data_IF_471713923713
#
_entry.id   IF_471713923713
#
_cell.length_a   1.000
_cell.length_b   1.000
_cell.length_c   1.000
_cell.angle_alpha   90.00
_cell.angle_beta   90.00
_cell.angle_gamma   90.00
#
_symmetry.space_group_name_H-M   'P 1'
#
loop_
_entity.id
_entity.type
_entity.pdbx_description
1 polymer ?
#
# COMPACT_ATOMS: atom_id res chain seq x y z
N UNK A 1 -214.49 45.90 -88.88
CA UNK A 1 -214.13 44.68 -87.49
C UNK A 1 -213.11 43.88 -88.14
N UNK A 2 -212.19 43.14 -87.43
CA UNK A 2 -211.54 42.27 -87.54
C UNK A 2 -210.14 42.72 -86.82
N UNK A 3 -209.75 42.12 -85.50
CA UNK A 3 -209.39 40.58 -85.17
C UNK A 3 -207.68 39.94 -85.66
N UNK A 4 -207.24 40.31 -84.93
CA UNK A 4 -206.64 39.70 -83.81
C UNK A 4 -205.26 38.28 -84.07
N UNK A 5 -204.54 38.00 -83.29
CA UNK A 5 -203.82 37.13 -83.33
C UNK A 5 -201.86 37.67 -83.84
N UNK A 6 -200.67 37.49 -83.03
CA UNK A 6 -199.96 36.26 -82.18
C UNK A 6 -198.74 36.54 -81.83
N UNK A 7 -198.09 36.19 -80.67
CA UNK A 7 -197.38 36.55 -80.19
C UNK A 7 -196.69 35.18 -79.25
N UNK A 8 -196.96 33.83 -79.24
CA UNK A 8 -196.33 33.08 -79.01
C UNK A 8 -195.36 31.95 -79.66
N UNK A 9 -195.34 32.48 -80.95
CA UNK A 9 -194.49 31.66 -81.74
C UNK A 9 -192.90 31.93 -81.75
N UNK A 10 -192.79 33.16 -81.17
CA UNK A 10 -191.26 33.73 -80.91
C UNK A 10 -190.65 33.19 -79.57
N UNK A 11 -191.89 32.81 -79.20
CA UNK A 11 -190.57 31.93 -77.16
C UNK A 11 -190.47 30.93 -77.69
N UNK A 12 -191.02 30.04 -78.38
CA UNK A 12 -190.71 28.48 -78.68
C UNK A 12 -189.82 28.16 -79.53
N UNK A 13 -189.34 29.11 -80.28
CA UNK A 13 -188.27 29.62 -81.57
C UNK A 13 -187.06 30.20 -80.98
N UNK A 14 -187.13 30.45 -79.86
CA UNK A 14 -186.17 31.18 -78.85
C UNK A 14 -185.86 30.00 -77.64
N UNK A 15 -186.84 28.99 -76.62
CA UNK A 15 -186.16 27.89 -76.44
C UNK A 15 -185.92 26.58 -77.94
N UNK A 16 -186.22 26.93 -78.62
CA UNK A 16 -185.72 25.71 -79.35
C UNK A 16 -184.01 25.63 -79.80
N UNK A 17 -183.72 27.13 -79.96
CA UNK A 17 -182.01 27.27 -80.30
C UNK A 17 -181.29 27.04 -79.25
N UNK A 18 -181.73 27.66 -77.82
CA UNK A 18 -180.94 27.54 -76.61
C UNK A 18 -180.84 26.06 -76.42
N UNK A 19 -181.57 25.33 -76.54
CA UNK A 19 -181.65 24.43 -75.47
C UNK A 19 -180.51 22.75 -75.66
N UNK A 20 -180.12 22.79 -77.19
CA UNK A 20 -178.83 22.24 -77.53
C UNK A 20 -177.43 22.74 -76.97
N UNK A 21 -177.37 24.08 -77.16
CA UNK A 21 -176.40 25.41 -76.49
C UNK A 21 -176.24 24.60 -75.17
N UNK A 22 -177.17 24.86 -73.99
CA UNK A 22 -177.30 24.45 -72.79
C UNK A 22 -176.81 23.36 -71.98
N UNK A 23 -177.55 22.48 -73.16
CA UNK A 23 -177.21 20.59 -72.91
C UNK A 23 -175.58 20.39 -73.39
N UNK A 24 -175.26 21.41 -74.12
CA UNK A 24 -173.49 21.32 -74.58
C UNK A 24 -172.44 21.46 -73.25
N UNK A 25 -173.08 22.80 -73.26
CA UNK A 25 -172.75 23.64 -71.89
C UNK A 25 -172.50 22.43 -70.55
N UNK A 26 -173.56 21.90 -70.11
CA UNK A 26 -173.98 20.78 -69.02
C UNK A 26 -172.90 19.51 -69.75
N UNK A 27 -172.76 19.18 -70.90
CA UNK A 27 -171.81 18.27 -71.36
C UNK A 27 -170.51 18.42 -71.12
N UNK A 28 -170.25 19.72 -71.64
CA UNK A 28 -168.60 20.18 -71.06
C UNK A 28 -168.43 20.57 -69.83
N UNK A 29 -169.09 20.87 -69.68
CA UNK A 29 -169.07 21.57 -68.20
C UNK A 29 -169.60 20.71 -66.78
N UNK A 30 -170.65 20.16 -67.09
CA UNK A 30 -171.25 19.35 -65.89
C UNK A 30 -170.26 18.27 -65.45
N UNK A 31 -169.72 18.55 -64.33
CA UNK A 31 -169.26 17.37 -63.88
C UNK A 31 -170.11 16.57 -63.05
N UNK A 32 -171.00 15.69 -63.12
CA UNK A 32 -171.65 14.81 -62.94
C UNK A 32 -171.18 14.31 -62.02
N UNK A 33 -172.10 14.36 -60.62
CA UNK A 33 -171.90 13.58 -59.45
C UNK A 33 -171.07 11.82 -59.52
N UNK A 34 -172.16 11.17 -60.62
CA UNK A 34 -172.03 9.78 -60.09
C UNK A 34 -170.60 9.36 -61.14
N UNK A 35 -169.34 10.09 -61.35
CA UNK A 35 -168.58 9.06 -61.77
C UNK A 35 -167.08 9.60 -60.65
N UNK A 36 -167.28 9.64 -59.66
CA UNK A 36 -165.99 9.67 -58.58
C UNK A 36 -165.11 8.63 -58.86
N UNK A 37 -163.77 8.76 -59.20
CA UNK A 37 -163.29 7.70 -59.04
C UNK A 37 -162.31 7.32 -57.94
N UNK A 38 -162.79 6.20 -57.32
CA UNK A 38 -162.35 6.28 -55.68
C UNK A 38 -161.00 5.70 -56.00
N UNK A 39 -160.33 6.55 -55.07
CA UNK A 39 -158.75 6.25 -55.46
C UNK A 39 -158.40 5.49 -53.94
N UNK A 40 -157.42 4.27 -54.57
CA UNK A 40 -156.97 3.35 -53.47
C UNK A 40 -155.35 3.70 -53.14
N UNK A 41 -155.00 4.69 -53.71
CA UNK A 41 -153.61 5.08 -53.15
C UNK A 41 -153.77 6.42 -52.95
N UNK A 42 -153.06 7.08 -52.12
CA UNK A 42 -152.55 8.37 -52.35
C UNK A 42 -151.21 8.96 -53.47
N UNK A 43 -151.07 8.08 -53.97
CA UNK A 43 -149.61 8.39 -54.52
C UNK A 43 -150.12 9.25 -55.88
N UNK A 44 -149.65 10.26 -56.56
CA UNK A 44 -150.43 11.03 -57.52
C UNK A 44 -151.20 11.89 -57.60
N UNK A 45 -151.95 11.72 -55.93
CA UNK A 45 -152.54 12.99 -55.45
C UNK A 45 -152.42 13.51 -54.40
N UNK A 46 -152.64 15.81 -54.80
CA UNK A 46 -152.36 16.34 -54.15
C UNK A 46 -152.63 17.35 -53.15
N UNK A 47 -153.96 17.00 -53.57
CA UNK A 47 -154.93 17.39 -52.70
C UNK A 47 -156.25 16.88 -52.45
N UNK A 48 -156.85 17.03 -51.29
CA UNK A 48 -158.13 15.99 -51.05
C UNK A 48 -159.43 17.76 -51.09
N UNK A 49 -160.45 17.48 -51.23
CA UNK A 49 -161.49 18.40 -51.28
C UNK A 49 -161.98 17.95 -49.73
N UNK A 50 -161.77 19.89 -48.95
CA UNK A 50 -162.35 19.84 -47.84
C UNK A 50 -163.22 20.59 -47.13
N UNK A 51 -164.09 21.14 -46.02
CA UNK A 51 -164.65 22.16 -45.81
C UNK A 51 -163.28 23.13 -44.60
N UNK A 52 -163.39 24.48 -44.80
CA UNK A 52 -162.86 25.25 -44.47
C UNK A 52 -163.54 26.12 -43.41
N UNK A 53 -163.74 26.57 -42.44
CA UNK A 53 -164.33 27.11 -41.68
C UNK A 53 -163.63 27.94 -40.52
N UNK A 54 -162.99 28.74 -40.64
CA UNK A 54 -162.56 30.08 -39.72
C UNK A 54 -163.23 31.70 -39.73
N UNK A 55 -163.58 31.96 -38.63
CA UNK A 55 -164.06 32.91 -38.50
C UNK A 55 -165.80 33.47 -38.35
N UNK A 56 -166.65 31.77 -38.55
CA UNK A 56 -167.97 31.58 -38.62
C UNK A 56 -168.47 31.47 -40.32
N UNK A 57 -167.67 31.69 -41.18
CA UNK A 57 -167.61 31.46 -42.73
C UNK A 57 -166.89 30.07 -43.28
N UNK A 58 -168.03 28.78 -43.22
CA UNK A 58 -167.89 27.94 -44.54
C UNK A 58 -167.25 27.83 -46.12
N UNK A 59 -166.40 27.66 -46.11
CA UNK A 59 -165.92 27.36 -47.68
C UNK A 59 -165.64 26.15 -48.23
N UNK A 60 -165.61 25.09 -49.71
CA UNK A 60 -164.96 24.41 -49.94
C UNK A 60 -164.27 25.07 -50.35
N UNK A 61 -162.67 24.24 -49.79
CA UNK A 61 -161.37 24.40 -50.12
C UNK A 61 -160.62 23.00 -50.63
N UNK A 62 -159.66 23.28 -51.48
CA UNK A 62 -158.81 21.87 -51.42
C UNK A 62 -157.59 21.73 -50.90
N UNK A 63 -157.67 21.05 -49.83
CA UNK A 63 -156.49 21.20 -48.56
C UNK A 63 -155.45 20.12 -49.43
N UNK A 64 -154.16 20.63 -49.36
CA UNK A 64 -153.00 20.14 -49.33
C UNK A 64 -152.47 17.95 -48.88
N UNK A 65 -152.60 17.23 -48.94
CA UNK A 65 -152.39 16.09 -48.66
C UNK A 65 -151.31 16.45 -47.70
N UNK A 66 -150.38 17.45 -47.75
CA UNK A 66 -149.19 17.79 -46.77
C UNK A 66 -149.39 18.46 -45.70
N UNK A 67 -150.75 18.96 -45.86
CA UNK A 67 -151.57 19.26 -44.10
C UNK A 67 -151.61 18.28 -43.16
N UNK A 68 -152.18 17.23 -43.85
CA UNK A 68 -152.52 16.10 -43.40
C UNK A 68 -151.23 15.14 -42.31
N UNK A 69 -149.94 14.81 -43.17
CA UNK A 69 -148.77 14.43 -42.93
C UNK A 69 -147.80 15.43 -42.05
N UNK A 70 -147.88 16.11 -41.94
CA UNK A 70 -147.29 17.83 -41.36
C UNK A 70 -146.48 17.29 -40.41
N UNK A 71 -147.86 16.87 -39.46
CA UNK A 71 -146.87 16.72 -37.51
C UNK A 71 -146.65 14.79 -37.69
N UNK A 72 -146.74 14.20 -38.58
CA UNK A 72 -145.79 12.70 -38.69
C UNK A 72 -144.61 13.26 -39.40
N UNK A 73 -144.36 13.99 -40.26
CA UNK A 73 -143.19 13.83 -41.33
C UNK A 73 -142.05 15.24 -40.24
N UNK A 74 -142.70 16.02 -39.31
CA UNK A 74 -141.63 16.05 -38.14
C UNK A 74 -141.73 15.56 -37.01
N UNK A 75 -142.37 14.41 -36.76
CA UNK A 75 -141.92 13.30 -35.85
C UNK A 75 -140.89 12.39 -36.70
N UNK A 76 -140.94 12.08 -38.04
CA UNK A 76 -140.25 11.34 -38.63
C UNK A 76 -138.30 11.82 -38.66
N UNK A 77 -138.90 13.33 -39.32
CA UNK A 77 -137.82 14.11 -38.82
C UNK A 77 -136.94 14.21 -37.63
N UNK A 78 -137.61 14.51 -36.69
CA UNK A 78 -137.44 13.73 -35.30
C UNK A 78 -136.70 12.73 -34.89
N UNK A 79 -137.52 11.47 -35.26
CA UNK A 79 -136.77 10.36 -35.16
C UNK A 79 -135.48 10.64 -35.98
N UNK A 80 -135.24 10.97 -37.14
CA UNK A 80 -134.32 10.80 -38.13
C UNK A 80 -132.85 11.21 -37.05
N UNK A 81 -132.95 12.78 -36.83
CA UNK A 81 -132.40 13.57 -35.80
C UNK A 81 -131.92 12.91 -34.46
N UNK A 82 -132.88 12.62 -33.70
CA UNK A 82 -132.64 11.42 -32.60
C UNK A 82 -131.38 10.18 -33.34
N UNK A 83 -131.74 9.39 -34.29
CA UNK A 83 -130.68 8.41 -34.82
C UNK A 83 -129.37 8.89 -35.19
N UNK A 84 -129.35 9.71 -35.39
CA UNK A 84 -128.08 10.55 -35.90
C UNK A 84 -127.48 11.06 -34.94
N UNK A 85 -127.82 11.80 -34.12
CA UNK A 85 -127.09 11.71 -32.19
C UNK A 85 -126.69 10.54 -31.76
N UNK A 86 -127.64 9.33 -31.63
CA UNK A 86 -127.34 8.39 -31.54
C UNK A 86 -126.14 7.59 -31.61
N UNK A 87 -126.19 7.55 -32.96
CA UNK A 87 -124.81 6.82 -33.48
C UNK A 87 -123.28 8.35 -33.91
N UNK A 88 -124.18 9.56 -33.73
CA UNK A 88 -122.68 10.02 -33.37
C UNK A 88 -121.50 9.76 -31.50
N UNK A 89 -123.15 9.68 -30.56
CA UNK A 89 -122.55 9.29 -29.27
C UNK A 89 -121.85 7.99 -29.82
N UNK A 90 -122.41 6.70 -30.06
CA UNK A 90 -121.70 5.30 -30.19
C UNK A 90 -120.22 5.70 -30.64
N UNK A 91 -120.30 6.43 -31.85
CA UNK A 91 -118.55 6.48 -32.72
C UNK A 91 -118.05 7.26 -31.63
N UNK A 92 -118.36 8.56 -30.81
CA UNK A 92 -117.63 8.99 -30.01
C UNK A 92 -117.22 7.88 -28.55
N UNK A 93 -118.17 7.00 -28.33
CA UNK A 93 -117.87 6.24 -27.41
C UNK A 93 -116.66 5.06 -27.78
N UNK A 94 -117.15 4.72 -28.80
CA UNK A 94 -115.92 3.81 -29.59
C UNK A 94 -114.59 4.38 -29.69
N UNK A 95 -114.74 5.53 -30.17
CA UNK A 95 -113.81 6.17 -30.53
C UNK A 95 -112.72 6.82 -28.88
N UNK A 96 -113.61 6.88 -27.82
CA UNK A 96 -112.61 6.98 -26.44
C UNK A 96 -112.41 5.61 -26.19
N UNK A 97 -113.11 4.97 -26.07
CA UNK A 97 -112.55 3.17 -26.10
C UNK A 97 -111.37 2.91 -26.54
N UNK A 98 -111.12 3.42 -27.68
CA UNK A 98 -109.67 2.73 -28.76
C UNK A 98 -109.08 3.40 -28.45
N UNK A 99 -108.97 5.05 -27.86
CA UNK A 99 -108.14 6.28 -27.01
C UNK A 99 -107.41 5.24 -25.67
N UNK A 100 -108.72 4.95 -24.82
CA UNK A 100 -108.13 4.15 -23.55
C UNK A 100 -107.41 3.06 -23.82
N UNK A 101 -107.90 2.11 -24.49
CA UNK A 101 -106.68 0.73 -25.48
C UNK A 101 -105.25 1.03 -25.74
N UNK A 102 -105.48 2.55 -26.56
CA UNK A 102 -104.17 2.83 -26.74
C UNK A 102 -103.11 3.28 -25.45
N UNK A 103 -104.07 4.27 -24.75
CA UNK A 103 -103.26 4.24 -23.72
C UNK A 103 -102.86 3.39 -22.69
N UNK A 104 -103.05 2.56 -22.54
CA UNK A 104 -102.79 1.25 -21.40
C UNK A 104 -102.13 0.45 -22.15
N UNK A 105 -101.66 0.41 -23.98
CA UNK A 105 -100.97 0.11 -24.57
C UNK A 105 -99.64 0.99 -24.06
N UNK A 106 -99.73 2.14 -24.23
CA UNK A 106 -98.54 2.94 -24.05
C UNK A 106 -98.22 3.27 -22.81
N UNK A 107 -98.92 2.76 -21.68
CA UNK A 107 -98.54 2.93 -20.22
C UNK A 107 -97.37 1.63 -20.19
N UNK A 108 -97.95 0.38 -20.52
CA UNK A 108 -97.60 -0.55 -20.59
C UNK A 108 -95.86 -0.56 -20.91
N UNK A 109 -95.81 0.03 -22.25
CA UNK A 109 -94.60 -0.07 -22.98
C UNK A 109 -93.50 0.63 -22.07
N UNK A 110 -94.53 1.65 -21.58
CA UNK A 110 -93.48 2.88 -20.59
C UNK A 110 -92.79 2.38 -18.84
N UNK A 111 -93.58 1.16 -19.28
CA UNK A 111 -93.43 0.33 -17.52
C UNK A 111 -92.18 -0.42 -17.65
N UNK A 112 -92.39 -1.11 -19.01
CA UNK A 112 -91.33 -2.16 -19.47
C UNK A 112 -90.15 -1.57 -19.94
N UNK A 113 -90.46 -0.32 -20.45
CA UNK A 113 -89.07 0.32 -20.50
C UNK A 113 -88.39 0.79 -19.67
N UNK A 114 -88.92 1.28 -18.15
CA UNK A 114 -88.77 1.90 -17.16
C UNK A 114 -88.00 0.68 -16.23
N UNK A 115 -88.64 -0.48 -16.29
CA UNK A 115 -88.11 -2.19 -15.48
C UNK A 115 -86.57 -2.10 -16.29
N UNK A 116 -86.68 -2.04 -17.49
CA UNK A 116 -85.40 -2.26 -18.28
C UNK A 116 -84.57 -0.95 -17.89
N UNK A 117 -84.40 0.06 -17.35
CA UNK A 117 -83.53 0.87 -17.27
C UNK A 117 -83.24 0.88 -15.54
N UNK A 118 -84.26 0.42 -14.65
CA UNK A 118 -83.75 -0.24 -13.27
C UNK A 118 -82.72 -1.14 -13.52
N UNK A 119 -82.84 -2.82 -14.01
CA UNK A 119 -81.91 -3.29 -14.33
C UNK A 119 -81.01 -2.72 -14.85
N UNK A 120 -80.95 -2.52 -15.94
CA UNK A 120 -79.37 -1.71 -16.26
C UNK A 120 -78.81 -0.77 -15.21
N UNK A 121 -79.17 0.03 -14.48
CA UNK A 121 -78.72 0.78 -13.49
C UNK A 121 -78.07 0.04 -11.82
N UNK A 122 -78.78 -1.36 -11.80
CA UNK A 122 -78.33 -1.92 -11.47
C UNK A 122 -77.37 -2.97 -11.34
N UNK A 123 -77.29 -3.60 -12.36
CA UNK A 123 -76.11 -4.13 -13.28
C UNK A 123 -74.77 -3.36 -13.20
N UNK A 124 -74.96 -2.33 -13.84
CA UNK A 124 -73.94 -1.11 -13.22
C UNK A 124 -73.73 -0.41 -12.31
N UNK A 125 -74.67 -0.59 -10.56
CA UNK A 125 -74.00 -0.83 -9.38
C UNK A 125 -73.37 -1.67 -9.19
N UNK A 126 -74.01 -2.85 -9.47
CA UNK A 126 -73.02 -4.28 -9.32
C UNK A 126 -71.70 -4.46 -9.37
N UNK A 127 -71.31 -4.10 -11.16
CA UNK A 127 -70.55 -3.80 -11.83
C UNK A 127 -69.17 -2.85 -10.87
N UNK A 128 -69.67 -2.02 -10.44
CA UNK A 128 -68.76 -1.01 -10.01
C UNK A 128 -68.27 -1.69 -8.76
N UNK A 129 -69.20 -1.58 -7.34
CA UNK A 129 -68.93 -2.54 -6.50
C UNK A 129 -67.81 -3.29 -6.75
N UNK A 130 -68.27 -4.69 -7.42
CA UNK A 130 -67.26 -5.35 -7.76
C UNK A 130 -65.60 -5.00 -8.18
N UNK A 131 -66.07 -4.26 -9.00
CA UNK A 131 -64.66 -3.16 -9.03
C UNK A 131 -63.95 -2.53 -7.98
N UNK A 132 -64.41 -1.67 -6.83
CA UNK A 132 -63.86 -1.29 -6.42
C UNK A 132 -63.78 -2.56 -5.22
N UNK A 133 -63.69 -3.50 -4.99
CA UNK A 133 -63.19 -4.56 -4.36
C UNK A 133 -62.37 -5.41 -4.83
N UNK A 134 -62.17 -5.55 -5.86
CA UNK A 134 -60.61 -5.57 -6.73
C UNK A 134 -59.46 -4.14 -6.60
N UNK A 135 -60.07 -3.04 -6.81
CA UNK A 135 -59.16 -2.24 -6.37
C UNK A 135 -58.45 -2.02 -5.15
N UNK A 136 -59.67 -2.56 -4.46
CA UNK A 136 -58.82 -2.34 -2.42
C UNK A 136 -58.14 -3.56 -2.64
N UNK A 137 -58.41 -4.58 -3.19
CA UNK A 137 -57.28 -6.24 -2.90
C UNK A 137 -55.95 -6.10 -3.83
N UNK A 138 -56.26 -5.35 -4.77
CA UNK A 138 -54.64 -4.49 -5.43
C UNK A 138 -53.94 -3.57 -4.56
N UNK A 139 -54.57 -2.83 -4.29
CA UNK A 139 -54.29 -2.06 -3.50
C UNK A 139 -53.65 -2.52 -1.73
N UNK A 140 -53.87 -3.30 -1.45
CA UNK A 140 -53.73 -3.89 -0.26
C UNK A 140 -52.40 -4.88 -0.51
N UNK A 141 -52.26 -5.87 -1.86
CA UNK A 141 -51.52 -6.63 -2.56
C UNK A 141 -49.89 -5.83 -3.04
N UNK A 142 -50.32 -4.18 -3.48
CA UNK A 142 -49.18 -3.41 -3.68
C UNK A 142 -48.22 -2.86 -2.72
N UNK A 143 -49.60 -2.59 -0.93
CA UNK A 143 -48.86 -2.30 0.10
C UNK A 143 -47.68 -3.50 0.64
N UNK A 144 -48.12 -4.70 0.68
CA UNK A 144 -47.59 -5.94 1.01
C UNK A 144 -46.15 -6.03 -0.01
N UNK A 145 -46.45 -6.05 -0.95
CA UNK A 145 -45.21 -5.58 -1.97
C UNK A 145 -44.05 -4.90 -1.79
N UNK A 146 -45.00 -3.61 -1.40
CA UNK A 146 -43.87 -2.22 -1.15
C UNK A 146 -43.26 -2.47 0.56
N UNK A 147 -44.11 -2.96 1.23
CA UNK A 147 -43.32 -3.40 2.78
C UNK A 147 -42.39 -4.60 2.46
N UNK A 148 -42.75 -4.98 1.61
CA UNK A 148 -41.33 -6.61 1.17
C UNK A 148 -40.03 -6.09 0.58
N UNK A 149 -40.14 -5.37 -0.31
CA UNK A 149 -39.14 -3.89 -0.83
C UNK A 149 -38.17 -3.35 0.26
N UNK A 150 -38.74 -2.54 1.16
CA UNK A 150 -38.59 -1.69 2.27
C UNK A 150 -37.52 -2.88 3.09
N UNK A 151 -38.06 -3.73 3.44
CA UNK A 151 -37.69 -4.71 4.57
C UNK A 151 -36.31 -5.25 3.57
N UNK A 152 -36.34 -5.80 2.49
CA UNK A 152 -35.02 -6.20 1.87
C UNK A 152 -34.23 -5.11 1.45
N UNK A 153 -34.31 -3.75 1.71
CA UNK A 153 -33.66 -2.80 1.08
C UNK A 153 -32.97 -2.34 2.31
N UNK A 154 -33.76 -2.53 3.36
CA UNK A 154 -32.98 -2.23 5.11
C UNK A 154 -31.87 -3.25 5.23
N UNK A 155 -32.31 -4.76 4.91
CA UNK A 155 -31.65 -6.20 5.10
C UNK A 155 -30.21 -5.65 4.21
N UNK A 156 -30.44 -5.21 3.01
CA UNK A 156 -29.26 -4.68 2.24
C UNK A 156 -28.56 -4.05 2.25
N UNK A 157 -29.02 -2.70 3.22
CA UNK A 157 -27.92 -1.91 4.26
C UNK A 157 -27.47 -1.80 5.22
N UNK A 158 -27.72 -2.95 6.30
CA UNK A 158 -27.09 -4.06 7.15
C UNK A 158 -26.31 -4.39 6.80
N UNK A 159 -26.14 -5.41 5.72
CA UNK A 159 -25.32 -6.51 5.02
C UNK A 159 -23.99 -5.46 4.29
N UNK A 160 -24.28 -4.39 3.96
CA UNK A 160 -23.58 -3.44 3.47
C UNK A 160 -22.48 -2.60 4.53
N UNK A 161 -23.25 -2.16 5.55
CA UNK A 161 -22.65 -1.92 6.49
C UNK A 161 -21.55 -2.73 7.21
N UNK A 162 -22.14 -3.87 7.67
CA UNK A 162 -21.07 -5.32 8.12
C UNK A 162 -19.65 -5.53 7.35
N UNK A 163 -20.22 -5.39 5.75
CA UNK A 163 -19.19 -5.42 5.28
C UNK A 163 -18.30 -4.38 5.02
N UNK A 164 -18.15 -3.24 5.25
CA UNK A 164 -17.64 -2.08 5.46
C UNK A 164 -17.06 -2.32 6.45
N UNK A 165 -17.27 -2.69 7.69
CA UNK A 165 -16.82 -2.59 8.99
C UNK A 165 -15.78 -4.14 9.06
N UNK A 166 -15.96 -4.84 8.03
CA UNK A 166 -15.01 -6.21 7.91
C UNK A 166 -13.87 -5.58 7.00
N UNK A 167 -13.99 -4.77 6.05
CA UNK A 167 -13.00 -4.34 5.12
C UNK A 167 -11.70 -3.51 6.15
N UNK A 168 -12.64 -2.60 6.80
CA UNK A 168 -11.67 -1.92 8.16
C UNK A 168 -10.72 -2.58 8.62
N UNK A 169 -11.27 -3.54 9.13
CA UNK A 169 -10.66 -4.77 10.19
C UNK A 169 -9.21 -5.39 9.23
N UNK A 170 -9.53 -5.96 7.87
CA UNK A 170 -8.58 -6.54 7.19
C UNK A 170 -7.98 -4.98 6.68
N UNK A 171 -7.79 -4.18 6.44
CA UNK A 171 -6.87 -2.85 6.38
C UNK A 171 -6.10 -2.95 7.43
N UNK A 172 -6.82 -2.67 8.75
CA UNK A 172 -6.00 -2.39 9.98
C UNK A 172 -5.37 -3.57 10.71
N UNK A 173 -5.36 -4.81 10.01
CA UNK A 173 -4.83 -6.23 10.25
C UNK A 173 -3.62 -6.14 8.99
N UNK A 174 -3.70 -5.81 7.82
CA UNK A 174 -2.75 -5.44 6.75
C UNK A 174 -2.02 -4.84 6.91
N UNK A 175 -2.29 -3.18 7.65
CA UNK A 175 -1.21 -2.34 8.19
C UNK A 175 0.03 -2.83 9.22
N UNK A 176 -0.67 -3.06 10.23
CA UNK A 176 -0.30 -3.85 11.63
C UNK A 176 0.85 -5.62 10.91
N UNK A 177 0.75 -5.68 10.09
CA UNK A 177 1.46 -6.99 9.40
C UNK A 177 2.97 -6.35 8.22
N UNK A 178 2.39 -5.52 7.75
CA UNK A 178 3.45 -4.58 7.18
C UNK A 178 4.46 -3.69 7.81
N UNK A 179 3.66 -3.04 9.16
CA UNK A 179 4.67 -2.56 10.56
C UNK A 179 5.46 -3.94 10.98
N UNK A 180 5.38 -4.81 11.57
CA UNK A 180 6.04 -5.91 11.75
C UNK A 180 6.71 -6.47 10.96
N UNK A 181 6.83 -6.70 9.88
CA UNK A 181 7.37 -6.82 8.18
C UNK A 181 8.50 -5.98 8.61
N UNK A 182 8.48 -4.93 8.54
CA UNK A 182 9.21 -3.46 8.49
C UNK A 182 10.26 -4.09 10.14
N UNK A 183 9.40 -4.00 10.82
CA UNK A 183 10.48 -3.83 11.81
C UNK A 183 11.64 -5.18 12.04
N UNK A 184 10.72 -5.98 11.72
CA UNK A 184 11.71 -7.58 11.68
C UNK A 184 12.51 -7.67 10.25
N UNK A 185 12.42 -6.64 9.49
CA UNK A 185 13.23 -6.22 8.62
C UNK A 185 14.74 -5.21 9.00
N UNK A 186 14.42 -4.85 9.96
CA UNK A 186 15.10 -3.66 10.66
C UNK A 186 15.87 -4.28 11.35
N UNK A 187 15.42 -5.53 12.35
CA UNK A 187 16.06 -6.15 13.43
C UNK A 187 17.17 -7.14 12.46
N UNK A 188 16.99 -7.51 11.70
CA UNK A 188 17.84 -8.40 10.73
C UNK A 188 19.28 -7.55 10.14
N UNK A 189 18.94 -6.58 9.73
CA UNK A 189 19.66 -5.60 9.08
C UNK A 189 20.80 -5.02 10.38
N UNK A 190 20.21 -4.96 11.30
CA UNK A 190 21.15 -4.30 12.53
C UNK A 190 22.01 -6.24 12.78
N UNK A 191 21.31 -7.20 13.39
CA UNK A 191 21.97 -8.76 13.58
C UNK A 191 23.09 -8.82 12.71
N UNK A 192 22.68 -8.44 11.28
CA UNK A 192 23.64 -8.63 9.68
C UNK A 192 24.99 -8.08 10.11
N UNK A 193 24.60 -6.37 10.63
CA UNK A 193 25.68 -5.54 10.63
C UNK A 193 26.43 -5.61 11.73
N UNK A 194 26.25 -6.39 12.92
CA UNK A 194 27.05 -6.88 13.96
C UNK A 194 27.71 -7.90 13.94
N UNK A 195 27.29 -9.42 12.98
CA UNK A 195 27.87 -10.44 12.31
C UNK A 195 29.20 -9.89 11.37
N UNK A 196 28.52 -8.89 10.80
CA UNK A 196 29.84 -8.25 9.98
C UNK A 196 31.04 -7.91 10.43
N UNK A 197 30.37 -6.62 11.76
CA UNK A 197 31.87 -6.09 12.23
C UNK A 197 32.57 -7.51 13.47
N UNK A 198 31.70 -8.08 13.63
CA UNK A 198 32.30 -9.34 14.47
C UNK A 198 33.34 -9.77 13.87
N UNK A 199 32.91 -9.88 12.63
CA UNK A 199 34.09 -11.03 11.63
C UNK A 199 35.06 -10.36 11.45
N UNK A 200 34.66 -9.08 10.65
CA UNK A 200 36.04 -8.19 10.71
C UNK A 200 37.25 -7.79 11.72
N UNK A 201 36.51 -7.91 12.87
CA UNK A 201 37.26 -7.96 13.94
C UNK A 201 37.91 -8.85 14.44
N UNK A 202 37.54 -10.17 14.20
CA UNK A 202 38.00 -11.56 14.23
C UNK A 202 39.47 -11.67 13.26
N UNK A 203 39.05 -11.43 11.68
CA UNK A 203 39.99 -11.71 10.85
C UNK A 203 41.50 -10.72 11.22
N UNK A 204 41.12 -9.06 11.73
CA UNK A 204 41.99 -8.11 12.33
C UNK A 204 43.01 -9.04 13.28
N UNK A 205 42.08 -9.55 14.51
CA UNK A 205 42.81 -10.05 15.62
C UNK A 205 43.65 -11.28 14.78
N UNK A 206 43.16 -11.98 13.96
CA UNK A 206 44.00 -12.94 13.32
C UNK A 206 44.87 -12.51 12.35
N UNK A 207 44.90 -11.93 11.93
CA UNK A 207 46.08 -11.28 11.14
C UNK A 207 47.67 -10.65 12.25
N UNK A 208 46.84 -10.02 13.16
CA UNK A 208 47.61 -8.84 13.80
C UNK A 208 48.33 -10.44 14.59
N UNK A 209 47.56 -11.23 15.38
CA UNK A 209 48.46 -12.59 15.99
C UNK A 209 49.32 -13.17 14.55
N UNK A 210 49.16 -13.24 13.34
CA UNK A 210 50.14 -14.13 12.34
C UNK A 210 51.38 -12.91 12.46
N UNK A 211 50.97 -11.86 12.02
CA UNK A 211 51.78 -10.98 12.09
C UNK A 211 53.00 -10.90 13.47
N UNK A 212 52.81 -11.14 14.64
CA UNK A 212 53.59 -11.69 15.96
C UNK A 212 53.97 -12.61 16.01
N UNK A 213 53.80 -13.44 15.70
CA UNK A 213 54.42 -14.57 15.35
C UNK A 213 55.50 -15.20 14.35
N UNK A 214 55.50 -14.75 13.18
CA UNK A 214 56.00 -13.92 12.38
C UNK A 214 57.04 -13.06 13.41
N UNK A 215 57.13 -12.12 13.61
CA UNK A 215 58.42 -11.69 14.20
C UNK A 215 59.23 -11.78 15.59
N UNK A 216 58.16 -13.38 16.03
CA UNK A 216 58.99 -13.81 17.25
C UNK A 216 60.06 -15.48 16.10
N UNK A 217 59.51 -15.51 15.48
CA UNK A 217 60.44 -16.41 14.75
C UNK A 217 61.69 -15.52 14.08
N UNK A 218 61.48 -14.18 13.66
CA UNK A 218 62.40 -13.94 13.21
C UNK A 218 63.24 -13.01 14.37
N UNK A 219 62.71 -13.05 15.58
CA UNK A 219 63.44 -12.76 16.44
C UNK A 219 64.03 -14.15 17.25
N UNK A 220 63.79 -15.24 17.29
CA UNK A 220 64.14 -16.57 17.39
C UNK A 220 65.95 -16.67 16.71
N UNK A 221 65.47 -16.67 15.45
CA UNK A 221 66.40 -16.98 14.43
C UNK A 221 67.62 -15.85 15.18
N UNK A 222 67.31 -14.52 14.64
CA UNK A 222 68.53 -13.26 15.25
C UNK A 222 68.81 -14.25 16.59
N UNK A 223 68.43 -14.47 17.70
CA UNK A 223 68.74 -14.81 19.46
C UNK A 223 69.40 -15.66 18.78
N UNK A 224 69.45 -17.08 18.20
CA UNK A 224 69.96 -17.88 17.74
C UNK A 224 71.62 -18.01 16.91
N UNK A 225 71.59 -16.42 16.16
CA UNK A 225 72.89 -16.27 15.44
C UNK A 225 73.75 -15.23 16.54
N UNK A 226 73.38 -14.58 17.21
CA UNK A 226 73.60 -13.96 18.51
C UNK A 226 74.63 -14.87 19.44
N UNK A 227 73.96 -16.22 20.02
CA UNK A 227 74.34 -17.09 20.58
C UNK A 227 75.60 -17.99 20.47
N UNK A 228 75.39 -18.21 18.61
CA UNK A 228 76.47 -19.15 18.27
C UNK A 228 77.53 -18.21 17.94
N UNK A 229 77.45 -16.58 17.74
CA UNK A 229 78.87 -15.70 18.03
C UNK A 229 79.61 -15.55 19.07
N UNK A 230 78.41 -15.27 20.05
CA UNK A 230 79.31 -15.76 21.40
C UNK A 230 80.32 -16.83 21.33
N UNK A 231 79.57 -17.74 21.26
CA UNK A 231 80.15 -19.13 21.35
C UNK A 231 81.30 -19.45 20.79
N UNK A 232 81.22 -18.39 19.29
CA UNK A 232 82.62 -18.71 18.62
C UNK A 232 83.56 -17.84 19.63
N UNK A 233 83.23 -16.16 19.79
CA UNK A 233 84.16 -15.55 20.31
C UNK A 233 84.26 -16.36 21.92
N UNK A 234 83.90 -16.54 22.35
CA UNK A 234 84.40 -17.52 23.41
C UNK A 234 85.54 -18.77 23.46
N UNK A 235 84.88 -19.39 22.58
CA UNK A 235 86.32 -20.53 22.00
C UNK A 235 87.63 -20.11 21.32
N UNK A 236 87.17 -18.66 20.53
CA UNK A 236 88.45 -18.24 19.92
C UNK A 236 89.22 -17.64 21.20
N UNK A 237 88.45 -16.83 22.60
CA UNK A 237 89.28 -16.27 23.29
C UNK A 237 90.15 -17.37 24.12
N UNK A 238 89.62 -18.58 24.59
CA UNK A 238 89.47 -19.78 24.89
C UNK A 238 91.35 -20.30 24.02
N UNK A 239 91.30 -19.93 23.05
CA UNK A 239 92.39 -20.56 22.27
C UNK A 239 94.12 -19.75 22.63
N UNK A 240 93.23 -18.53 22.31
CA UNK A 240 94.38 -17.13 22.68
C UNK A 240 94.85 -17.27 24.09
N UNK A 241 94.14 -17.61 24.95
CA UNK A 241 94.48 -18.17 26.72
C UNK A 241 95.62 -19.14 26.50
N UNK A 242 95.21 -20.10 25.70
CA UNK A 242 96.38 -21.19 26.16
C UNK A 242 97.64 -21.01 25.01
N UNK A 243 97.47 -20.12 24.06
CA UNK A 243 98.38 -19.40 22.90
C UNK A 243 99.79 -19.05 24.23
N UNK A 244 98.74 -18.01 25.00
CA UNK A 244 99.44 -17.06 26.19
C UNK A 244 100.15 -17.29 27.24
N UNK A 245 99.41 -18.78 27.50
CA UNK A 245 100.15 -19.69 28.86
C UNK A 245 100.93 -20.24 28.18
N UNK A 246 101.26 -20.67 27.02
CA UNK A 246 102.51 -21.24 26.60
C UNK A 246 103.40 -20.30 26.21
N UNK A 247 103.41 -19.12 25.78
CA UNK A 247 104.42 -18.38 25.58
C UNK A 247 105.02 -17.68 27.09
N UNK A 248 104.12 -17.91 27.88
CA UNK A 248 104.85 -17.84 29.36
C UNK A 248 105.65 -18.39 30.05
N UNK A 249 105.10 -19.84 29.92
CA UNK A 249 106.33 -21.25 30.03
C UNK A 249 107.84 -21.14 29.10
N UNK A 250 107.63 -20.61 27.93
CA UNK A 250 108.55 -20.07 27.12
C UNK A 250 109.50 -19.34 27.28
N UNK A 251 109.01 -18.16 27.78
CA UNK A 251 109.75 -17.12 28.79
C UNK A 251 110.84 -17.51 30.02
N UNK A 252 109.81 -18.18 30.63
CA UNK A 252 110.47 -18.93 32.08
C UNK A 252 111.63 -19.47 31.86
N UNK A 253 111.84 -20.39 30.94
CA UNK A 253 112.63 -21.29 30.34
C UNK A 253 113.99 -20.57 30.30
N UNK A 254 114.13 -19.48 29.75
CA UNK A 254 115.47 -18.97 29.03
C UNK A 254 115.81 -18.38 30.23
N UNK A 255 115.41 -17.90 31.37
CA UNK A 255 116.04 -16.51 32.32
C UNK A 255 116.91 -17.97 32.93
N UNK A 256 116.45 -19.20 33.00
CA UNK A 256 116.91 -20.18 34.00
C UNK A 256 118.84 -20.56 33.71
N UNK A 257 118.77 -20.62 32.41
CA UNK A 257 119.76 -21.28 31.64
C UNK A 257 121.28 -21.12 32.69
N UNK A 258 122.30 -21.56 33.11
CA UNK A 258 123.44 -21.69 33.35
C UNK A 258 124.35 -20.32 32.49
N UNK A 259 124.99 -19.77 33.30
CA UNK A 259 126.16 -18.78 32.20
C UNK A 259 127.55 -19.96 31.56
N UNK A 260 128.03 -19.22 30.51
CA UNK A 260 129.13 -20.47 29.34
C UNK A 260 130.19 -19.95 29.54
N UNK A 261 130.40 -18.76 29.53
CA UNK A 261 131.57 -18.05 29.57
C UNK A 261 131.91 -17.14 30.14
N UNK A 262 132.81 -17.30 31.31
CA UNK A 262 133.63 -15.85 32.29
C UNK A 262 134.78 -15.00 31.60
N UNK A 263 134.83 -14.01 31.51
CA UNK A 263 135.22 -13.29 30.84
C UNK A 263 135.74 -12.01 31.82
N UNK A 264 137.24 -12.05 32.54
CA UNK A 264 137.97 -11.00 33.61
C UNK A 264 139.29 -10.76 33.11
N UNK A 265 138.90 -9.49 33.41
CA UNK A 265 140.08 -8.29 33.71
C UNK A 265 141.02 -7.69 34.79
N UNK A 266 142.18 -8.08 35.03
CA UNK A 266 142.41 -7.27 35.97
C UNK A 266 143.92 -6.62 36.27
N UNK A 267 144.55 -5.74 37.15
CA UNK A 267 145.84 -4.85 36.61
C UNK A 267 146.86 -6.08 37.57
N UNK A 268 147.88 -6.19 36.97
CA UNK A 268 149.16 -7.66 37.10
C UNK A 268 150.08 -6.79 38.34
N UNK A 269 149.95 -5.70 38.29
CA UNK A 269 150.63 -4.60 39.77
C UNK A 269 150.21 -3.47 39.76
N UNK A 270 150.03 -3.17 41.58
CA UNK A 270 149.60 -1.80 41.94
C UNK A 270 150.80 -1.52 42.95
N UNK A 271 150.95 0.31 42.47
CA UNK A 271 152.21 1.02 43.98
C UNK A 271 151.02 1.03 44.64
N UNK A 272 152.31 1.02 46.02
CA UNK A 272 151.57 1.25 47.52
C UNK A 272 150.76 3.09 47.27
N UNK A 273 151.75 3.61 46.51
CA UNK A 273 151.46 5.14 45.99
C UNK A 273 150.04 5.67 44.60
N UNK A 274 149.99 4.54 44.11
CA UNK A 274 148.84 4.56 43.02
C UNK A 274 147.09 5.23 43.42
N UNK A 275 147.00 6.35 43.44
CA UNK A 275 145.55 6.77 43.86
C UNK A 275 144.28 6.47 43.13
N UNK A 276 144.91 6.03 42.08
CA UNK A 276 143.84 5.60 40.82
C UNK A 276 143.16 4.50 41.70
N UNK A 277 141.94 3.85 41.97
CA UNK A 277 140.72 2.87 42.53
C UNK A 277 140.93 1.95 41.08
N UNK A 278 141.78 0.23 41.86
CA UNK A 278 142.12 -0.73 40.99
C UNK A 278 140.96 -1.63 41.19
N UNK A 279 140.31 -2.24 40.27
CA UNK A 279 139.34 -3.18 40.30
C UNK A 279 139.42 -4.94 39.37
N UNK A 280 138.71 -5.56 39.97
CA UNK A 280 138.84 -7.01 39.21
C UNK A 280 137.45 -6.81 38.07
N UNK A 281 137.24 -6.69 36.73
CA UNK A 281 136.56 -6.89 35.89
C UNK A 281 135.55 -8.36 35.59
N UNK A 282 134.64 -8.38 35.85
CA UNK A 282 133.90 -10.09 34.96
C UNK A 282 132.46 -9.49 34.86
N UNK A 283 132.17 -10.20 33.59
CA UNK A 283 130.83 -10.46 32.60
C UNK A 283 130.77 -11.96 32.07
N UNK A 284 129.59 -12.62 32.45
CA UNK A 284 129.03 -13.99 31.63
C UNK A 284 127.84 -13.46 30.16
N UNK A 285 128.04 -14.57 30.11
CA UNK A 285 127.12 -14.82 28.62
C UNK A 285 126.87 -16.21 28.21
N UNK A 286 125.89 -16.11 27.81
CA UNK A 286 124.99 -15.17 26.77
C UNK A 286 124.68 -14.32 27.63
N UNK A 287 124.04 -12.94 27.53
CA UNK A 287 123.97 -12.07 28.18
C UNK A 287 122.46 -11.58 29.16
N UNK A 288 121.48 -12.51 28.22
CA UNK A 288 120.26 -12.58 29.34
C UNK A 288 120.11 -13.91 30.57
N UNK A 289 121.20 -14.40 31.10
CA UNK A 289 122.09 -14.92 32.05
C UNK A 289 122.35 -14.19 32.99
N UNK A 290 121.73 -14.36 33.94
CA UNK A 290 122.01 -13.59 35.54
C UNK A 290 123.43 -13.33 36.22
N UNK A 291 123.45 -12.08 36.06
CA UNK A 291 124.82 -11.75 36.30
C UNK A 291 126.07 -11.42 37.44
N UNK A 292 125.49 -12.65 37.88
CA UNK A 292 126.40 -12.58 39.61
C UNK A 292 127.44 -13.18 39.61
N UNK A 293 128.63 -12.80 40.49
CA UNK A 293 129.91 -13.05 40.32
C UNK A 293 130.80 -12.89 41.73
N UNK A 294 131.11 -13.73 42.33
CA UNK A 294 131.67 -13.92 43.69
C UNK A 294 133.20 -13.94 43.60
N UNK A 295 133.81 -13.15 44.42
CA UNK A 295 135.23 -12.52 44.53
C UNK A 295 135.95 -13.41 46.02
N UNK A 296 136.86 -14.71 46.00
CA UNK A 296 137.29 -15.14 46.71
C UNK A 296 138.71 -15.07 47.04
N UNK A 297 139.40 -14.52 47.72
CA UNK A 297 140.67 -14.15 47.89
C UNK A 297 141.28 -15.46 48.72
N UNK A 298 142.46 -16.38 47.77
CA UNK A 298 143.18 -17.51 48.25
C UNK A 298 144.33 -17.34 48.90
N UNK A 299 145.22 -16.08 48.32
CA UNK A 299 146.63 -16.04 49.04
C UNK A 299 147.24 -15.03 49.22
N UNK A 300 147.58 -14.40 50.39
CA UNK A 300 148.02 -13.01 50.20
C UNK A 300 147.36 -12.14 51.27
N UNK A 301 148.18 -10.96 51.80
CA UNK A 301 147.07 -9.90 52.23
C UNK A 301 147.66 -9.07 51.57
N UNK A 302 148.32 -8.66 50.90
CA UNK A 302 148.46 -6.86 50.14
C UNK A 302 147.37 -5.88 49.40
N UNK A 303 146.15 -7.20 49.21
CA UNK A 303 144.83 -6.66 48.53
C UNK A 303 143.40 -6.98 49.28
N UNK A 304 142.46 -6.53 49.46
CA UNK A 304 141.65 -6.60 49.77
C UNK A 304 140.69 -6.32 48.97
N UNK A 305 139.35 -7.19 48.22
CA UNK A 305 138.62 -7.03 47.01
C UNK A 305 137.09 -7.19 48.04
N UNK A 306 136.26 -6.31 47.57
CA UNK A 306 134.64 -5.50 48.05
C UNK A 306 133.81 -6.89 47.19
N UNK A 307 132.92 -7.26 46.92
CA UNK A 307 131.59 -7.73 46.51
C UNK A 307 131.53 -7.56 45.29
N UNK A 308 131.74 -6.10 44.70
CA UNK A 308 131.85 -5.24 43.43
C UNK A 308 132.68 -5.76 42.62
N UNK A 309 133.89 -6.25 43.09
CA UNK A 309 135.01 -6.68 42.52
C UNK A 309 136.78 -5.23 42.74
N UNK A 310 136.16 -4.34 43.38
CA UNK A 310 137.33 -3.05 43.54
C UNK A 310 137.83 -4.01 44.61
N UNK A 311 139.54 -3.24 44.60
CA UNK A 311 140.81 -3.14 45.46
C UNK A 311 140.99 -2.53 46.02
N UNK A 312 141.26 -3.04 47.12
CA UNK A 312 141.77 -1.98 48.52
C UNK A 312 143.45 -2.81 48.43
N UNK A 313 144.27 -1.78 48.76
CA UNK A 313 145.87 -2.03 49.06
C UNK A 313 145.75 -1.89 50.40
N UNK A 314 146.56 -3.20 51.10
CA UNK A 314 146.42 -3.07 52.61
C UNK A 314 148.10 -3.32 52.82
N UNK A 315 148.59 -3.59 52.40
CA UNK A 315 150.52 -3.85 52.29
C UNK A 315 150.94 -4.10 51.12
N UNK A 316 152.17 -4.33 51.07
CA UNK A 316 153.33 -4.76 49.75
C UNK A 316 153.26 -6.13 49.61
N UNK A 317 153.26 -7.10 48.79
CA UNK A 317 153.48 -8.36 48.24
C UNK A 317 152.04 -8.74 47.35
N UNK A 318 152.49 -9.87 46.80
CA UNK A 318 151.29 -10.43 46.12
C UNK A 318 149.60 -11.15 46.91
N UNK A 319 149.27 -10.87 45.96
CA UNK A 319 147.85 -11.46 46.77
C UNK A 319 147.11 -11.71 45.05
N UNK A 320 146.35 -12.89 45.94
CA UNK A 320 145.44 -13.86 44.69
C UNK A 320 144.12 -14.36 44.86
N UNK A 321 143.23 -13.70 44.18
CA UNK A 321 141.80 -13.96 43.92
C UNK A 321 141.13 -14.75 42.85
N UNK A 322 139.99 -15.81 43.37
CA UNK A 322 138.99 -16.36 42.30
C UNK A 322 138.01 -15.65 41.85
N UNK A 323 137.50 -15.67 41.16
CA UNK A 323 136.44 -14.75 40.29
C UNK A 323 135.80 -15.84 40.11
N UNK A 324 134.35 -16.34 40.52
CA UNK A 324 133.39 -17.20 40.22
C UNK A 324 132.16 -16.94 40.15
N UNK A 325 131.12 -17.38 39.05
CA UNK A 325 129.89 -17.49 39.23
C UNK A 325 129.39 -18.14 39.53
N UNK A 326 128.46 -17.91 40.59
CA UNK A 326 127.29 -18.81 41.27
C UNK A 326 126.47 -19.70 40.46
N UNK A 327 125.51 -19.24 39.37
CA UNK A 327 125.19 -20.01 38.46
C UNK A 327 126.02 -20.97 37.50
N UNK A 328 127.27 -21.07 37.27
CA UNK A 328 128.09 -21.93 37.23
C UNK A 328 129.99 -22.02 37.33
N UNK A 329 129.39 -22.47 38.95
CA UNK A 329 131.43 -22.81 39.69
C UNK A 329 132.11 -23.06 39.16
N UNK A 330 132.27 -23.94 37.75
CA UNK A 330 133.31 -24.54 37.34
C UNK A 330 133.80 -23.37 36.15
N UNK A 331 133.16 -22.53 35.96
CA UNK A 331 133.57 -21.38 35.19
C UNK A 331 134.42 -20.13 35.88
N UNK A 332 135.66 -20.46 36.54
CA UNK A 332 136.31 -19.61 37.59
C UNK A 332 137.66 -19.15 37.09
N UNK A 333 138.27 -17.96 37.40
CA UNK A 333 139.31 -17.79 37.04
C UNK A 333 140.34 -17.35 38.20
N UNK A 334 141.75 -17.20 38.30
CA UNK A 334 142.39 -17.10 38.94
C UNK A 334 142.77 -15.51 38.53
N UNK A 335 143.59 -14.35 39.77
CA UNK A 335 143.54 -13.08 39.19
C UNK A 335 144.90 -13.05 40.32
N UNK A 336 146.23 -13.18 39.56
CA UNK A 336 146.95 -12.62 41.17
C UNK A 336 147.71 -11.29 40.66
N UNK A 337 147.35 -10.62 41.70
CA UNK A 337 147.75 -8.85 41.76
C UNK A 337 148.81 -8.18 42.62
N UNK A 338 150.41 -7.98 42.29
CA UNK A 338 151.30 -7.92 42.86
C UNK A 338 151.29 -6.24 43.32
N UNK A 339 151.32 -6.03 44.94
CA UNK A 339 151.33 -4.90 45.51
C UNK A 339 152.98 -4.33 45.95
N UNK A 340 153.53 -3.54 45.01
CA UNK A 340 154.92 -2.90 45.32
C UNK A 340 155.32 -1.31 46.04
N UNK A 341 156.33 -1.20 46.83
CA UNK A 341 156.75 0.26 47.47
C UNK A 341 156.75 1.00 45.78
N UNK A 342 156.42 2.07 46.61
CA UNK A 342 157.36 3.10 44.87
C UNK A 342 158.48 3.01 44.70
N UNK A 343 159.40 2.81 43.41
CA UNK A 343 160.67 2.56 43.11
C UNK A 343 160.97 4.08 42.85
N UNK A 344 162.09 4.65 43.32
CA UNK A 344 162.74 5.51 42.94
C UNK A 344 164.28 5.57 42.17
N UNK A 345 164.33 5.85 41.21
CA UNK A 345 165.85 6.15 39.91
C UNK A 345 166.89 6.52 41.02
N UNK A 346 167.99 6.03 41.06
CA UNK A 346 169.32 6.65 41.56
C UNK A 346 169.82 7.17 40.34
N UNK A 347 171.03 8.03 40.38
CA UNK A 347 171.97 8.32 40.02
C UNK A 347 173.54 7.57 40.14
N UNK A 348 174.41 7.20 38.85
CA UNK A 348 175.69 6.30 39.03
C UNK A 348 176.63 7.05 40.31
N UNK A 349 176.30 7.98 40.89
CA UNK A 349 177.13 8.71 42.05
C UNK A 349 176.53 8.14 43.39
N UNK A 350 175.45 7.25 43.53
CA UNK A 350 174.62 6.98 44.17
C UNK A 350 173.58 8.00 45.46
N UNK A 351 173.44 9.36 44.29
CA UNK A 351 172.53 10.13 45.21
C UNK A 351 171.37 10.16 44.25
N UNK A 352 170.21 10.16 45.26
CA UNK A 352 168.84 10.15 44.53
C UNK A 352 168.66 11.45 43.22
N UNK A 353 168.51 10.99 41.99
CA UNK A 353 167.99 12.05 41.01
C UNK A 353 167.50 12.74 41.25
N UNK A 354 167.27 13.54 41.78
CA UNK A 354 166.27 14.83 41.83
C UNK A 354 166.04 15.62 40.67
N UNK A 355 165.22 15.70 40.03
CA UNK A 355 165.15 16.07 38.68
C UNK A 355 164.97 17.69 39.42
N UNK A 356 165.99 18.51 38.27
CA UNK A 356 166.77 20.13 38.40
C UNK A 356 165.05 20.84 38.72
N UNK A 357 164.96 21.11 40.53
CA UNK A 357 164.67 22.24 41.09
C UNK A 357 164.09 21.67 42.14
N UNK A 358 164.71 21.92 43.67
CA UNK A 358 164.46 22.48 44.55
C UNK A 358 165.37 23.06 45.48
N UNK A 359 166.27 23.60 46.07
CA UNK A 359 166.39 26.01 45.53
C UNK A 359 167.12 26.52 47.07
N UNK A 360 167.70 26.98 46.70
CA UNK A 360 168.33 28.45 47.46
C UNK A 360 169.78 28.86 47.33
N UNK A 361 169.92 29.97 47.47
CA UNK A 361 170.99 31.16 47.02
C UNK A 361 171.94 30.69 46.07
#
# INVERSE_FOLDING_TARGET
MGQIQTPQMELEAFCAQLAPVFLEYLRTHGTAVDRIEVATSLEGITALPARYSLGGVEKNVLAPLKLLTKDVDVKIAACQQATAKANTAADNANAAANRVTTAITDISAEKAAAQAATAKANAAATNADNKRKELEQNEAARQANEQTRQNQESARQTAEAARKTQEATRQSNETKRQTDVAAKIAELNTAKGNAEAATLAANRAATNANTEAQNLSTLKSETQNAGASANAAAQTAGEKIVELEALMKAISGESAAAPAILNVSAPATISTKNKKAQRIDARLFPGYVMQNILYQREEGNSLKVDPSGKLTVTGTGTTMFYVIPPGNTDLWKEVSVTVRPPRMRLTSSGKIRRSMRMRTV
#
